data_IF_855553833849
#
_entry.id   IF_855553833849
#
_cell.length_a   1.000
_cell.length_b   1.000
_cell.length_c   1.000
_cell.angle_alpha   90.00
_cell.angle_beta   90.00
_cell.angle_gamma   90.00
#
_symmetry.space_group_name_H-M   'P 1'
#
loop_
_entity.id
_entity.type
_entity.pdbx_description
1 polymer ?
#
# COMPACT_ATOMS: atom_id res chain seq x y z
N UNK A 1 -55.32 12.53 -26.64
CA UNK A 1 -54.10 11.98 -27.23
C UNK A 1 -53.33 13.17 -27.27
N UNK A 2 -51.98 12.91 -26.28
CA UNK A 2 -50.75 13.91 -27.15
C UNK A 2 -49.78 12.74 -26.74
N UNK A 3 -48.59 12.80 -27.98
CA UNK A 3 -47.53 11.68 -28.05
C UNK A 3 -46.75 12.30 -27.37
N UNK A 4 -46.09 11.04 -26.38
CA UNK A 4 -44.86 11.46 -25.46
C UNK A 4 -43.64 10.87 -26.37
N UNK A 5 -42.71 12.67 -26.11
CA UNK A 5 -41.59 12.00 -26.76
C UNK A 5 -40.59 11.44 -25.84
N UNK A 6 -40.13 10.08 -25.99
CA UNK A 6 -38.92 9.75 -25.78
C UNK A 6 -37.86 10.64 -25.95
N UNK A 7 -37.13 10.92 -25.38
CA UNK A 7 -35.32 11.15 -26.08
C UNK A 7 -34.93 10.24 -25.83
N UNK A 8 -34.07 9.66 -26.69
CA UNK A 8 -33.15 8.45 -26.72
C UNK A 8 -31.91 9.65 -26.39
N UNK A 9 -31.70 9.43 -24.99
CA UNK A 9 -29.68 9.49 -24.43
C UNK A 9 -28.94 8.89 -25.26
N UNK A 10 -28.25 9.07 -26.32
CA UNK A 10 -27.38 8.71 -26.78
C UNK A 10 -25.79 8.11 -26.13
N UNK A 11 -25.71 7.08 -25.33
CA UNK A 11 -25.16 6.75 -24.35
C UNK A 11 -23.27 6.78 -25.41
N UNK A 12 -22.36 7.87 -25.38
CA UNK A 12 -20.94 7.28 -25.63
C UNK A 12 -20.74 5.83 -25.40
N UNK A 13 -19.67 5.13 -25.66
CA UNK A 13 -19.75 4.03 -25.59
C UNK A 13 -17.93 4.42 -24.06
N UNK A 14 -17.85 4.07 -23.63
CA UNK A 14 -16.62 4.37 -22.69
C UNK A 14 -15.68 3.60 -23.54
N UNK A 15 -14.68 5.02 -23.79
CA UNK A 15 -13.25 4.71 -24.31
C UNK A 15 -12.72 3.68 -23.27
N UNK A 16 -12.42 2.16 -24.11
CA UNK A 16 -11.64 0.95 -23.09
C UNK A 16 -10.58 1.04 -22.65
N UNK A 17 -9.99 2.54 -22.45
CA UNK A 17 -8.15 2.45 -22.78
C UNK A 17 -7.84 4.04 -21.55
N UNK A 18 -6.80 4.20 -21.32
CA UNK A 18 -6.30 5.41 -20.56
C UNK A 18 -6.54 5.94 -21.03
N UNK A 19 -6.83 7.62 -19.83
CA UNK A 19 -6.71 8.71 -20.48
C UNK A 19 -5.83 9.22 -21.33
N UNK A 20 -5.34 9.83 -22.87
CA UNK A 20 -4.40 10.27 -23.40
C UNK A 20 -3.75 10.93 -23.10
N UNK A 21 -4.06 11.93 -21.64
CA UNK A 21 -3.33 13.14 -20.85
C UNK A 21 -2.80 12.16 -19.67
N UNK A 22 -3.27 11.30 -19.61
CA UNK A 22 -2.02 10.46 -18.72
C UNK A 22 -0.98 9.42 -18.85
N UNK A 23 -1.43 9.38 -20.53
CA UNK A 23 -0.38 8.13 -21.03
C UNK A 23 0.79 9.31 -21.43
N UNK A 24 0.52 10.88 -21.75
CA UNK A 24 1.36 11.91 -21.83
C UNK A 24 2.27 12.34 -20.99
N UNK A 25 1.64 12.20 -19.36
CA UNK A 25 2.69 12.78 -18.19
C UNK A 25 3.16 11.44 -18.36
N UNK A 26 2.76 10.19 -18.16
CA UNK A 26 4.14 9.25 -18.20
C UNK A 26 4.98 8.96 -18.83
N UNK A 27 4.90 9.65 -20.38
CA UNK A 27 5.46 9.39 -21.25
C UNK A 27 6.64 10.65 -20.65
N UNK A 28 6.08 11.90 -20.34
CA UNK A 28 7.13 12.97 -19.56
C UNK A 28 7.53 12.44 -18.42
N UNK A 29 7.83 11.82 -17.88
CA UNK A 29 7.88 11.49 -16.59
C UNK A 29 9.33 10.43 -17.51
N UNK A 30 8.91 9.53 -18.38
CA UNK A 30 10.12 8.98 -19.32
C UNK A 30 11.21 9.66 -19.58
N UNK A 31 11.21 10.61 -20.29
CA UNK A 31 12.31 11.88 -20.58
C UNK A 31 12.86 12.33 -19.69
N UNK A 32 12.49 12.40 -18.29
CA UNK A 32 13.08 13.12 -17.13
C UNK A 32 14.09 12.31 -16.83
N UNK A 33 13.58 11.10 -16.51
CA UNK A 33 14.45 10.17 -16.00
C UNK A 33 15.24 9.77 -16.98
N UNK A 34 15.31 9.79 -18.35
CA UNK A 34 16.40 9.52 -19.66
C UNK A 34 17.39 10.79 -19.26
N UNK A 35 17.18 11.93 -18.84
CA UNK A 35 18.07 13.11 -18.93
C UNK A 35 18.17 13.55 -17.16
N UNK A 36 18.16 12.54 -16.40
CA UNK A 36 19.09 12.65 -15.46
C UNK A 36 20.65 12.69 -14.92
N UNK A 37 20.96 14.17 -14.11
CA UNK A 37 22.62 14.43 -14.50
C UNK A 37 23.46 12.85 -14.33
N UNK A 38 24.51 13.18 -14.97
CA UNK A 38 25.95 12.29 -14.84
C UNK A 38 26.50 12.84 -13.34
N UNK A 39 25.35 13.07 -12.66
CA UNK A 39 26.18 12.87 -10.90
C UNK A 39 26.82 11.23 -10.73
N UNK A 40 28.22 11.55 -9.57
CA UNK A 40 28.66 10.79 -9.15
C UNK A 40 27.74 10.31 -8.10
N UNK A 41 26.85 10.80 -7.53
CA UNK A 41 25.88 10.10 -6.60
C UNK A 41 24.90 9.02 -6.94
N UNK A 42 24.86 9.61 -8.44
CA UNK A 42 23.57 8.32 -9.43
C UNK A 42 24.34 7.34 -10.38
N UNK A 43 25.06 6.19 -9.85
CA UNK A 43 25.51 5.45 -10.91
C UNK A 43 24.45 4.69 -12.02
N UNK A 44 24.96 5.04 -13.62
CA UNK A 44 24.57 4.26 -14.37
C UNK A 44 24.61 3.11 -14.49
N UNK A 45 22.86 2.18 -14.93
CA UNK A 45 22.75 1.02 -15.01
C UNK A 45 24.02 -0.09 -14.12
N UNK A 46 23.01 0.06 -12.45
CA UNK A 46 23.90 -0.60 -11.73
C UNK A 46 24.25 -2.19 -11.88
N UNK A 47 25.31 -2.70 -11.58
CA UNK A 47 25.06 -4.61 -11.84
C UNK A 47 23.80 -4.65 -10.73
N UNK A 48 23.57 -4.32 -9.76
CA UNK A 48 22.58 -4.88 -8.85
C UNK A 48 21.54 -3.73 -8.53
N UNK A 49 21.04 -3.72 -9.43
CA UNK A 49 19.10 -2.43 -9.67
C UNK A 49 18.86 -2.50 -8.03
N UNK A 50 18.30 -1.51 -7.38
CA UNK A 50 18.07 -1.71 -6.20
C UNK A 50 16.63 -1.72 -6.65
N UNK A 51 15.95 -1.20 -7.95
CA UNK A 51 14.42 -1.42 -8.27
C UNK A 51 13.88 -2.70 -8.64
N UNK A 52 12.95 -3.19 -8.00
CA UNK A 52 12.20 -4.35 -8.21
C UNK A 52 10.84 -4.21 -8.70
N UNK A 53 10.13 -3.91 -10.01
CA UNK A 53 8.93 -3.45 -10.43
C UNK A 53 8.48 -4.16 -10.70
N UNK A 54 7.27 -4.70 -9.63
CA UNK A 54 6.18 -5.87 -10.09
C UNK A 54 5.24 -5.54 -8.67
N UNK A 55 3.97 -6.37 -9.22
CA UNK A 55 2.87 -6.16 -8.77
C UNK A 55 2.73 -7.69 -7.73
N UNK A 56 2.53 -7.23 -6.46
CA UNK A 56 2.23 -8.78 -5.13
C UNK A 56 1.20 -9.23 -5.96
N UNK A 57 1.26 -10.32 -6.26
CA UNK A 57 -0.16 -11.64 -6.82
C UNK A 57 -1.29 -11.40 -5.69
N UNK A 58 -0.97 -11.60 -3.86
CA UNK A 58 -1.68 -11.67 -2.68
C UNK A 58 -2.43 -10.33 -2.63
N UNK A 59 -1.48 -8.93 -2.98
CA UNK A 59 -2.35 -7.88 -2.30
C UNK A 59 -3.54 -7.82 -3.64
N UNK A 60 -3.13 -8.12 -5.00
CA UNK A 60 -3.78 -7.82 -5.97
C UNK A 60 -5.25 -8.97 -6.28
N UNK A 61 -4.99 -10.25 -5.25
CA UNK A 61 -6.07 -10.72 -5.27
C UNK A 61 -7.11 -9.94 -3.79
N UNK A 62 -6.41 -9.51 -3.15
CA UNK A 62 -7.30 -8.80 -1.87
C UNK A 62 -7.92 -8.01 -1.97
N UNK A 63 -9.07 -7.45 -1.71
CA UNK A 63 -10.18 -6.37 -1.85
C UNK A 63 -9.57 -5.02 -1.66
N UNK A 64 -8.60 -5.07 -1.87
CA UNK A 64 -7.45 -3.68 -1.69
C UNK A 64 -6.95 -2.96 -2.85
N UNK A 65 -6.81 -4.21 -3.91
CA UNK A 65 -7.01 -3.80 -5.77
C UNK A 65 -5.76 -3.30 -6.35
N UNK A 66 -5.55 -2.76 -7.01
CA UNK A 66 -4.69 -2.76 -8.50
C UNK A 66 -3.69 -1.29 -8.07
N UNK A 67 -4.78 -0.06 -7.33
CA UNK A 67 -3.96 0.94 -6.90
C UNK A 67 -3.35 0.78 -5.66
N UNK A 68 -3.61 -0.29 -4.55
CA UNK A 68 -2.85 -0.80 -2.81
C UNK A 68 -1.35 -1.43 -3.84
N UNK A 69 -1.59 -2.65 -4.49
CA UNK A 69 -0.46 -3.24 -5.15
C UNK A 69 0.53 -2.21 -5.88
N UNK A 70 0.33 -1.48 -6.32
CA UNK A 70 1.11 -0.58 -7.12
C UNK A 70 1.89 -0.04 -6.28
N UNK A 71 0.44 0.94 -5.06
CA UNK A 71 1.22 2.02 -4.25
C UNK A 71 2.33 1.36 -3.01
N UNK A 72 2.41 -0.28 -2.88
CA UNK A 72 3.06 -1.07 -1.89
C UNK A 72 4.73 -1.44 -2.70
N UNK A 73 4.74 -1.59 -4.25
CA UNK A 73 5.63 -1.84 -5.10
C UNK A 73 5.91 -0.32 -5.21
N UNK A 74 5.37 0.84 -5.32
CA UNK A 74 6.46 1.93 -5.19
C UNK A 74 6.98 2.23 -4.09
N UNK A 75 6.33 2.25 -3.00
CA UNK A 75 6.75 2.09 -1.52
C UNK A 75 7.92 1.61 -1.51
N UNK A 76 8.16 0.24 -1.74
CA UNK A 76 9.33 -0.26 -1.61
C UNK A 76 10.20 -0.17 -2.22
N UNK A 77 10.17 -0.04 -3.67
CA UNK A 77 11.17 0.68 -5.00
C UNK A 77 11.41 1.76 -4.20
N UNK A 78 10.99 2.29 -3.81
CA UNK A 78 11.49 4.09 -3.38
C UNK A 78 11.81 4.25 -1.80
N UNK A 79 11.87 3.48 -0.62
CA UNK A 79 12.25 3.37 0.15
C UNK A 79 11.33 4.37 0.73
N UNK A 80 10.18 4.84 0.58
CA UNK A 80 9.41 5.93 0.84
C UNK A 80 8.63 5.58 2.15
N UNK A 81 8.78 4.60 2.68
CA UNK A 81 8.28 3.67 4.02
C UNK A 81 9.26 4.35 4.79
N UNK A 82 10.50 4.80 5.04
CA UNK A 82 11.41 5.21 5.94
C UNK A 82 11.80 6.46 5.53
N UNK A 83 11.10 7.15 4.46
CA UNK A 83 11.02 8.29 4.93
C UNK A 83 9.99 9.32 5.66
N UNK A 84 10.61 10.43 6.86
CA UNK A 84 9.41 10.89 7.20
C UNK A 84 8.40 11.73 6.24
N UNK A 85 8.86 12.37 5.18
CA UNK A 85 8.44 13.00 4.38
C UNK A 85 7.51 12.50 2.82
N UNK A 86 8.09 11.11 2.85
CA UNK A 86 7.79 10.37 1.84
C UNK A 86 7.79 11.05 0.08
N UNK A 87 9.28 11.67 0.55
CA UNK A 87 9.86 12.48 -0.58
C UNK A 87 10.33 10.94 -1.37
N UNK A 88 10.59 11.61 -2.48
CA UNK A 88 11.33 10.06 -3.83
C UNK A 88 12.78 10.83 -4.00
N UNK A 89 13.55 9.90 -3.27
CA UNK A 89 14.81 9.98 -3.79
C UNK A 89 15.25 8.79 -5.05
N UNK A 90 15.71 9.29 -6.09
CA UNK A 90 16.82 8.61 -6.52
C UNK A 90 18.12 8.02 -6.57
N UNK A 91 18.22 6.33 -6.53
CA UNK A 91 19.21 5.94 -6.19
C UNK A 91 20.26 5.32 -6.86
N UNK A 92 20.13 5.62 -8.35
CA UNK A 92 20.88 5.11 -9.60
C UNK A 92 19.63 5.53 -10.84
N UNK A 93 20.49 5.87 -11.92
CA UNK A 93 19.48 6.12 -13.28
C UNK A 93 19.92 5.19 -14.68
N UNK A 94 19.04 5.10 -15.60
CA UNK A 94 19.27 4.27 -16.60
C UNK A 94 18.10 3.82 -17.00
N UNK A 95 18.31 2.26 -17.52
CA UNK A 95 17.14 1.39 -18.25
C UNK A 95 16.40 1.06 -16.81
N UNK A 96 16.73 0.53 -15.85
CA UNK A 96 15.77 0.35 -14.78
C UNK A 96 14.91 1.12 -14.92
N UNK A 97 14.58 2.64 -14.73
CA UNK A 97 14.48 3.70 -14.16
C UNK A 97 13.65 4.20 -15.41
N UNK A 98 13.86 4.41 -16.55
CA UNK A 98 13.56 4.61 -17.62
C UNK A 98 12.63 3.66 -18.19
N UNK A 99 13.35 2.43 -18.45
CA UNK A 99 12.51 1.53 -19.31
C UNK A 99 11.18 0.60 -18.62
N UNK A 100 12.00 -0.09 -17.25
CA UNK A 100 10.99 -0.87 -16.96
C UNK A 100 10.38 -0.67 -15.53
N UNK A 101 10.54 0.86 -14.87
CA UNK A 101 9.35 1.89 -14.43
C UNK A 101 8.55 1.65 -15.11
N UNK A 102 8.53 2.69 -16.61
CA UNK A 102 7.37 3.40 -17.49
C UNK A 102 6.80 2.09 -17.77
N UNK A 103 7.22 0.80 -18.16
CA UNK A 103 6.47 -0.09 -18.94
C UNK A 103 5.92 -0.57 -17.68
N UNK A 104 6.01 -0.87 -16.60
CA UNK A 104 5.36 -1.55 -15.29
C UNK A 104 4.23 -0.39 -14.90
N UNK A 105 4.55 1.03 -15.11
CA UNK A 105 3.09 2.03 -15.14
C UNK A 105 2.63 1.88 -15.93
N UNK A 106 2.46 1.87 -17.35
CA UNK A 106 1.74 1.62 -18.39
C UNK A 106 0.79 0.24 -18.51
N UNK A 107 1.53 -1.04 -18.18
CA UNK A 107 0.86 -2.27 -17.87
C UNK A 107 0.02 -2.14 -16.40
N UNK A 108 0.19 -1.38 -15.33
CA UNK A 108 -1.03 -1.61 -14.17
C UNK A 108 -2.46 -0.33 -14.47
N UNK A 109 -1.88 0.58 -14.94
CA UNK A 109 -2.62 1.32 -16.33
C UNK A 109 -3.45 0.77 -16.80
N UNK A 110 -3.02 -0.15 -17.69
CA UNK A 110 -3.84 -0.85 -18.83
C UNK A 110 -5.04 -1.78 -17.96
N UNK A 111 -4.00 -2.60 -17.03
CA UNK A 111 -4.57 -3.84 -16.61
C UNK A 111 -5.80 -3.77 -15.39
N UNK A 112 -5.05 -2.24 -14.65
CA UNK A 112 -5.51 -2.80 -12.83
C UNK A 112 -6.26 -1.45 -12.48
N UNK A 113 -6.21 -0.60 -12.92
CA UNK A 113 -6.59 0.75 -13.21
C UNK A 113 -7.57 0.98 -14.23
N UNK A 114 -9.19 0.75 -13.82
CA UNK A 114 -9.71 0.85 -15.02
C UNK A 114 -11.27 2.24 -14.36
N UNK A 115 -10.59 2.94 -13.57
CA UNK A 115 -11.99 4.08 -13.30
C UNK A 115 -11.47 5.09 -13.73
N UNK A 116 -11.79 5.99 -13.79
CA UNK A 116 -11.07 7.24 -13.70
C UNK A 116 -11.12 8.31 -12.40
N UNK A 117 -11.80 7.47 -11.32
CA UNK A 117 -11.38 7.77 -9.92
C UNK A 117 -9.79 6.80 -9.86
N UNK A 118 -9.58 5.87 -10.13
CA UNK A 118 -8.12 5.23 -10.11
C UNK A 118 -7.08 6.01 -10.77
N UNK A 119 -7.50 6.23 -11.80
CA UNK A 119 -6.42 7.39 -12.59
C UNK A 119 -6.02 8.65 -11.57
N UNK A 120 -7.42 9.66 -11.67
CA UNK A 120 -7.20 10.48 -10.83
C UNK A 120 -6.27 10.27 -9.98
N UNK A 121 -6.29 9.22 -8.84
CA UNK A 121 -5.73 8.74 -7.75
C UNK A 121 -3.93 8.49 -8.21
N UNK A 122 -3.75 7.58 -8.71
CA UNK A 122 -2.83 7.03 -9.44
C UNK A 122 -1.89 8.69 -9.96
N UNK A 123 -2.49 9.67 -10.78
CA UNK A 123 -1.57 10.66 -10.90
C UNK A 123 -1.46 11.44 -10.05
N UNK A 124 -2.04 11.96 -9.04
CA UNK A 124 -1.90 12.70 -7.96
C UNK A 124 -1.02 12.08 -6.68
N UNK A 125 -1.47 10.66 -6.63
CA UNK A 125 -0.40 9.89 -5.54
C UNK A 125 1.29 9.23 -5.41
N UNK A 126 1.03 9.41 -7.19
CA UNK A 126 2.40 8.96 -7.77
C UNK A 126 2.98 9.65 -8.62
N UNK A 127 2.46 9.52 -10.05
CA UNK A 127 3.19 10.27 -11.20
C UNK A 127 3.64 11.70 -10.74
N UNK A 128 2.97 12.57 -9.87
CA UNK A 128 3.16 13.64 -9.88
C UNK A 128 4.72 14.09 -8.80
N UNK A 129 4.52 12.91 -8.01
CA UNK A 129 5.38 12.85 -7.12
C UNK A 129 6.80 12.29 -7.56
N UNK A 130 6.37 11.28 -8.42
CA UNK A 130 8.02 10.87 -9.64
C UNK A 130 8.49 12.35 -10.51
N UNK A 131 7.71 12.87 -11.09
CA UNK A 131 7.81 14.09 -11.91
C UNK A 131 8.38 15.06 -11.21
N UNK A 132 8.30 15.38 -9.84
CA UNK A 132 8.85 16.40 -8.74
C UNK A 132 9.85 15.74 -8.25
N UNK A 133 10.11 14.40 -8.36
CA UNK A 133 11.37 14.00 -7.96
C UNK A 133 12.45 13.95 -8.75
N UNK A 134 11.90 13.90 -9.96
CA UNK A 134 12.72 13.91 -11.03
C UNK A 134 13.75 14.93 -11.32
N UNK A 135 12.63 15.90 -11.66
CA UNK A 135 13.06 17.73 -11.66
C UNK A 135 13.80 17.87 -10.44
N UNK A 136 13.76 17.20 -8.88
CA UNK A 136 14.54 17.53 -7.77
C UNK A 136 16.03 17.07 -8.05
N UNK A 137 15.97 15.74 -8.34
CA UNK A 137 17.16 14.74 -9.28
C UNK A 137 18.45 15.65 -10.09
N UNK A 138 17.46 16.64 -10.59
CA UNK A 138 17.87 17.56 -11.70
C UNK A 138 18.06 17.23 -13.12
N UNK A 139 17.35 16.59 -13.54
CA UNK A 139 16.79 16.36 -14.94
C UNK A 139 16.43 17.62 -15.24
N UNK A 140 17.08 18.37 -16.42
CA UNK A 140 16.56 18.53 -17.56
C UNK A 140 16.05 18.17 -18.69
N UNK A 141 14.80 18.59 -19.31
CA UNK A 141 14.50 17.78 -20.44
C UNK A 141 15.47 19.23 -21.42
N UNK A 142 15.72 18.68 -22.61
CA UNK A 142 16.23 19.07 -23.49
C UNK A 142 15.38 19.96 -24.08
N UNK A 143 15.46 21.34 -24.42
CA UNK A 143 14.37 21.99 -25.36
C UNK A 143 14.23 21.14 -26.39
N UNK A 144 13.01 21.24 -27.22
CA UNK A 144 12.68 20.73 -28.09
C UNK A 144 13.31 21.25 -29.32
N UNK A 145 14.06 20.09 -30.42
CA UNK A 145 14.79 21.10 -31.31
C UNK A 145 14.04 22.18 -32.37
N UNK A 146 13.82 23.19 -32.10
CA UNK A 146 12.60 23.90 -33.48
C UNK A 146 12.93 23.27 -34.27
N UNK A 147 11.98 22.52 -35.20
CA UNK A 147 11.86 22.13 -36.61
C UNK A 147 11.97 23.21 -36.74
N UNK A 148 13.28 23.18 -37.92
CA UNK A 148 13.29 24.14 -38.95
C UNK A 148 11.97 24.40 -39.87
N UNK A 149 11.27 25.15 -39.11
CA UNK A 149 10.33 25.20 -40.56
C UNK A 149 10.68 25.62 -41.81
N UNK A 150 11.41 24.73 -42.40
CA UNK A 150 11.95 24.63 -44.08
C UNK A 150 10.29 25.90 -44.60
N UNK A 151 10.55 26.59 -45.19
CA UNK A 151 10.75 27.64 -45.83
C UNK A 151 10.59 27.07 -47.54
N UNK A 152 9.13 25.83 -47.47
CA UNK A 152 9.38 25.40 -48.58
C UNK A 152 7.83 26.00 -48.87
N UNK A 153 7.91 27.03 -49.98
CA UNK A 153 7.08 27.61 -51.13
C UNK A 153 5.81 27.04 -51.23
N UNK A 154 4.72 27.19 -51.55
CA UNK A 154 3.89 26.82 -52.00
C UNK A 154 3.92 27.19 -53.49
N UNK A 155 4.33 25.98 -54.41
CA UNK A 155 3.98 26.24 -55.68
C UNK A 155 2.66 24.96 -56.01
N UNK A 156 1.98 25.61 -56.68
CA UNK A 156 0.62 24.85 -57.08
C UNK A 156 1.12 24.10 -58.16
N UNK A 157 0.55 22.93 -58.31
CA UNK A 157 -0.07 22.01 -59.71
C UNK A 157 0.38 21.05 -59.80
N UNK A 158 -1.23 20.04 -60.28
CA UNK A 158 -1.10 18.76 -60.85
C UNK A 158 -1.21 17.64 -60.01
N UNK A 159 -1.87 16.91 -59.67
CA UNK A 159 -3.15 15.96 -60.36
C UNK A 159 -2.27 14.68 -61.26
N UNK A 160 -2.59 13.54 -60.85
CA UNK A 160 -2.91 12.22 -61.26
C UNK A 160 -1.56 11.11 -60.85
N UNK A 161 -2.47 10.09 -60.58
CA UNK A 161 -2.12 8.82 -60.31
C UNK A 161 -1.83 8.35 -61.86
N UNK A 162 -1.25 6.61 -62.18
CA UNK A 162 -0.68 6.00 -61.02
C UNK A 162 -0.07 5.11 -61.94
N UNK A 163 0.55 3.71 -61.19
CA UNK A 163 1.07 2.64 -61.64
C UNK A 163 2.02 1.63 -61.20
N UNK A 164 1.63 0.69 -60.34
CA UNK A 164 2.69 -0.37 -60.05
C UNK A 164 1.95 -1.27 -61.70
N UNK A 165 3.19 -2.62 -61.59
CA UNK A 165 3.32 -3.89 -61.55
C UNK A 165 4.35 -4.16 -61.08
N UNK A 166 4.19 -5.64 -59.87
CA UNK A 166 4.86 -6.57 -59.81
C UNK A 166 5.42 -7.34 -60.44
N UNK A 167 6.75 -7.89 -60.30
CA UNK A 167 7.42 -8.94 -61.13
C UNK A 167 8.25 -9.70 -60.61
N UNK A 168 8.27 -10.75 -59.58
CA UNK A 168 9.35 -11.62 -59.21
C UNK A 168 9.75 -12.36 -60.18
N UNK A 169 11.15 -12.88 -60.58
CA UNK A 169 11.41 -14.16 -60.34
C UNK A 169 12.06 -14.63 -59.57
N UNK A 170 12.19 -15.84 -58.73
CA UNK A 170 12.74 -16.94 -58.28
C UNK A 170 14.12 -17.55 -59.21
N UNK A 171 15.29 -17.45 -58.61
CA UNK A 171 16.64 -18.93 -59.18
C UNK A 171 17.62 -18.61 -58.09
N UNK A 172 17.60 -20.20 -57.81
CA UNK A 172 18.99 -20.43 -56.85
C UNK A 172 20.23 -20.61 -57.54
N UNK A 173 21.20 -20.18 -56.73
CA UNK A 173 22.29 -21.28 -56.97
C UNK A 173 23.55 -20.75 -56.17
N UNK A 174 23.63 -21.54 -54.87
CA UNK A 174 24.88 -22.32 -54.58
C UNK A 174 26.16 -21.84 -54.49
N UNK A 175 27.27 -21.77 -53.65
CA UNK A 175 28.53 -21.80 -53.41
C UNK A 175 29.44 -20.55 -53.42
N UNK A 176 30.02 -19.75 -52.24
CA UNK A 176 31.33 -20.76 -51.38
C UNK A 176 31.32 -20.20 -50.29
N UNK A 177 31.73 -21.07 -49.39
CA UNK A 177 32.64 -20.64 -48.38
C UNK A 177 33.82 -20.65 -48.43
N UNK A 178 35.70 -20.77 -47.72
CA UNK A 178 35.07 -19.44 -46.39
C UNK A 178 36.95 -18.97 -46.16
N UNK A 179 36.61 -18.45 -45.16
CA UNK A 179 38.03 -17.90 -44.46
C UNK A 179 38.61 -16.56 -44.45
N UNK A 180 38.61 -15.72 -42.90
CA UNK A 180 39.73 -16.09 -42.50
C UNK A 180 39.27 -15.61 -40.60
N UNK A 181 39.41 -16.40 -39.75
CA UNK A 181 39.42 -16.04 -38.16
C UNK A 181 40.81 -15.43 -37.50
N UNK A 182 41.26 -15.21 -36.09
CA UNK A 182 41.50 -14.18 -36.23
C UNK A 182 43.16 -13.85 -35.40
N UNK A 183 43.79 -13.15 -34.54
CA UNK A 183 44.70 -13.48 -33.80
C UNK A 183 45.06 -12.37 -32.91
N UNK A 184 44.72 -12.73 -31.80
CA UNK A 184 45.00 -13.20 -30.43
C UNK A 184 45.99 -12.31 -29.74
N UNK A 185 46.52 -11.69 -29.33
CA UNK A 185 47.61 -11.87 -28.27
C UNK A 185 47.43 -10.89 -26.84
N UNK A 186 47.94 -11.40 -25.53
CA UNK A 186 47.64 -10.74 -24.65
C UNK A 186 49.22 -10.65 -23.68
N UNK A 187 49.03 -10.07 -22.82
CA UNK A 187 50.52 -9.03 -22.14
C UNK A 187 49.46 -9.49 -20.47
N UNK A 188 49.35 -9.43 -19.43
CA UNK A 188 50.49 -9.90 -18.57
C UNK A 188 50.53 -8.94 -17.18
N UNK A 189 49.94 -9.43 -15.96
CA UNK A 189 49.91 -8.93 -15.03
C UNK A 189 50.84 -8.71 -14.39
N UNK A 190 51.50 -7.68 -13.27
CA UNK A 190 52.12 -7.33 -12.00
C UNK A 190 51.60 -6.81 -11.04
N UNK A 191 51.92 -7.28 -10.12
CA UNK A 191 51.76 -7.36 -8.49
C UNK A 191 52.98 -6.68 -8.04
N UNK A 192 53.00 -5.27 -7.25
CA UNK A 192 53.53 -4.95 -6.07
C UNK A 192 52.62 -4.45 -4.71
N UNK A 193 53.45 -5.28 -4.08
CA UNK A 193 53.16 -5.12 -2.11
C UNK A 193 53.54 -3.84 -1.60
N UNK A 194 53.34 -3.27 -0.57
CA UNK A 194 54.09 -2.64 0.76
C UNK A 194 52.96 -2.47 1.27
N UNK A 195 53.46 -2.81 2.83
CA UNK A 195 52.94 -1.90 3.97
C UNK A 195 53.79 -0.74 4.46
N UNK A 196 53.55 -0.43 5.24
CA UNK A 196 54.43 -0.03 6.30
C UNK A 196 53.91 1.61 7.74
N UNK A 197 53.77 1.04 8.56
CA UNK A 197 53.40 1.52 9.71
C UNK A 197 52.89 2.81 10.29
N UNK A 198 52.93 3.62 10.78
CA UNK A 198 52.34 4.72 11.97
C UNK A 198 53.74 5.68 12.47
N UNK A 199 53.41 6.62 13.47
CA UNK A 199 52.29 7.46 13.64
C UNK A 199 53.59 8.99 14.11
N UNK A 200 52.24 9.89 13.94
CA UNK A 200 52.96 11.22 14.70
C UNK A 200 51.97 11.89 15.36
N UNK A 201 51.61 12.36 16.09
CA UNK A 201 51.42 12.92 17.62
C UNK A 201 51.45 14.43 17.28
N UNK A 202 50.62 14.92 18.15
CA UNK A 202 50.24 16.28 19.47
C UNK A 202 49.95 17.92 18.71
N UNK A 203 49.42 18.76 19.17
CA UNK A 203 48.98 18.90 20.41
C UNK A 203 47.57 19.76 19.91
N UNK A 204 46.69 19.50 21.51
CA UNK A 204 45.99 20.60 22.19
C UNK A 204 45.91 22.05 21.90
N UNK A 205 44.96 22.48 23.34
CA UNK A 205 44.89 23.99 23.27
C UNK A 205 44.21 24.73 22.40
N UNK A 206 43.32 26.18 22.90
CA UNK A 206 42.50 26.32 23.43
C UNK A 206 41.74 27.47 23.28
N UNK A 207 40.71 27.94 24.00
CA UNK A 207 40.11 28.80 24.27
C UNK A 207 39.83 29.85 23.02
N UNK A 208 38.66 30.51 23.13
CA UNK A 208 37.76 31.29 23.88
C UNK A 208 36.04 31.72 23.15
N UNK A 209 34.85 31.93 23.77
CA UNK A 209 34.96 33.17 23.72
C UNK A 209 34.51 33.97 22.95
N UNK A 210 33.35 34.63 22.81
CA UNK A 210 32.70 35.75 22.79
C UNK A 210 32.41 36.77 21.99
N UNK A 211 31.44 37.39 21.81
CA UNK A 211 30.78 38.74 20.95
C UNK A 211 31.00 39.28 19.99
N UNK A 212 30.22 39.02 18.98
CA UNK A 212 29.32 40.12 18.79
C UNK A 212 29.87 41.14 18.25
N UNK A 213 29.62 42.02 17.25
CA UNK A 213 29.59 43.39 16.46
C UNK A 213 29.28 43.41 15.89
N UNK A 214 28.04 44.14 15.44
CA UNK A 214 27.42 45.04 14.34
C UNK A 214 28.26 46.01 13.87
N UNK A 215 28.14 46.18 12.97
CA UNK A 215 28.54 47.20 11.63
C UNK A 215 28.73 47.17 9.97
N UNK A 216 27.59 47.83 9.91
CA UNK A 216 26.56 48.26 8.72
C UNK A 216 27.55 49.08 7.65
N UNK A 217 27.73 48.95 6.86
CA UNK A 217 27.27 49.55 5.35
C UNK A 217 28.45 50.17 4.15
N UNK A 218 28.11 49.90 2.70
CA UNK A 218 28.30 50.46 1.78
C UNK A 218 29.76 48.90 1.02
N UNK A 219 29.25 48.68 -0.37
CA UNK A 219 28.65 48.82 -1.24
C UNK A 219 29.08 47.95 -2.72
N UNK A 220 28.67 46.84 -3.02
CA UNK A 220 28.61 45.91 -4.49
C UNK A 220 27.86 45.45 -4.91
N UNK A 221 27.02 46.05 -6.19
CA UNK A 221 27.04 45.67 -7.26
C UNK A 221 26.60 44.31 -7.33
N UNK A 222 25.45 43.64 -7.26
CA UNK A 222 24.86 42.71 -7.98
C UNK A 222 23.22 42.54 -8.59
N UNK A 223 22.93 43.27 -9.74
CA UNK A 223 22.04 43.08 -9.96
C UNK A 223 21.39 41.72 -10.18
N UNK A 224 19.76 41.91 -9.99
CA UNK A 224 18.77 40.81 -10.46
C UNK A 224 18.76 39.51 -10.29
N UNK A 225 18.10 39.23 -9.57
CA UNK A 225 16.70 38.25 -9.05
C UNK A 225 15.73 38.68 -8.57
N UNK A 226 14.22 38.51 -9.25
CA UNK A 226 13.38 39.34 -9.09
C UNK A 226 12.54 39.69 -8.23
N UNK A 227 12.38 40.80 -7.67
CA UNK A 227 11.46 40.59 -6.59
C UNK A 227 10.05 40.54 -6.72
N UNK A 228 9.61 39.26 -5.86
CA UNK A 228 8.34 38.45 -6.06
C UNK A 228 7.06 39.51 -4.56
N UNK A 229 7.25 40.63 -4.20
CA UNK A 229 6.70 41.50 -3.60
C UNK A 229 6.09 42.90 -4.20
N UNK A 230 5.39 42.22 -4.98
CA UNK A 230 4.13 43.31 -5.77
C UNK A 230 2.87 42.35 -5.25
N UNK A 231 2.11 43.78 -4.59
CA UNK A 231 0.58 42.71 -4.70
C UNK A 231 -0.27 42.81 -5.98
N UNK A 232 -0.27 41.70 -6.47
CA UNK A 232 -0.87 41.54 -7.39
C UNK A 232 -2.42 42.18 -7.98
N UNK A 233 -2.48 43.20 -8.31
CA UNK A 233 -4.16 44.12 -8.08
C UNK A 233 -5.64 43.23 -8.96
N UNK A 234 -5.27 41.80 -8.11
CA UNK A 234 -6.91 41.26 -8.17
C UNK A 234 -7.91 41.70 -7.44
N UNK A 235 -8.95 42.50 -8.34
CA UNK A 235 -9.72 42.49 -8.05
C UNK A 235 -10.77 41.80 -7.44
N UNK A 236 -11.15 41.28 -6.22
CA UNK A 236 -11.12 40.67 -5.28
C UNK A 236 -12.64 40.57 -5.28
N UNK A 237 -13.29 39.22 -6.11
CA UNK A 237 -14.34 38.94 -5.98
C UNK A 237 -14.85 38.99 -4.54
N UNK A 238 -16.09 39.51 -4.39
CA UNK A 238 -16.61 39.12 -2.89
C UNK A 238 -16.96 37.60 -2.64
N UNK A 239 -16.76 37.30 -1.70
CA UNK A 239 -17.21 36.11 -0.97
C UNK A 239 -19.25 36.18 -1.37
N UNK A 240 -19.98 37.20 -1.59
CA UNK A 240 -21.13 37.29 -1.38
C UNK A 240 -21.37 36.70 -3.02
N UNK A 241 -20.36 36.60 -3.94
CA UNK A 241 -20.71 36.31 -5.68
C UNK A 241 -20.82 34.81 -5.64
N UNK A 242 -20.79 33.76 -4.75
CA UNK A 242 -20.50 32.08 -4.93
C UNK A 242 -21.91 31.81 -4.31
N UNK A 243 -23.07 32.85 -4.11
CA UNK A 243 -24.07 32.60 -3.66
C UNK A 243 -24.96 31.68 -2.44
N UNK A 244 -23.69 32.02 -1.48
CA UNK A 244 -23.79 32.08 -0.24
C UNK A 244 -25.07 32.49 0.12
N UNK A 245 -26.24 32.02 0.57
CA UNK A 245 -27.51 32.23 1.08
C UNK A 245 -27.39 32.90 3.04
N UNK A 246 -27.12 34.16 2.86
CA UNK A 246 -27.02 34.61 4.62
C UNK A 246 -27.97 34.19 5.49
N UNK A 247 -27.18 33.55 6.16
CA UNK A 247 -28.01 32.87 7.26
C UNK A 247 -28.53 33.88 8.11
N UNK A 248 -30.29 34.10 8.61
CA UNK A 248 -30.50 34.88 9.59
C UNK A 248 -30.15 34.81 10.99
N UNK A 249 -29.76 35.25 12.32
CA UNK A 249 -29.88 34.78 13.31
C UNK A 249 -30.71 33.61 13.86
N UNK A 250 -30.50 32.33 14.16
CA UNK A 250 -30.96 31.05 13.97
C UNK A 250 -31.21 30.37 13.08
N UNK A 251 -31.72 30.79 11.71
CA UNK A 251 -31.81 29.73 10.77
C UNK A 251 -30.80 29.04 10.34
N UNK A 252 -29.23 28.79 10.91
CA UNK A 252 -28.35 27.99 10.45
C UNK A 252 -28.51 27.09 11.49
N UNK A 253 -28.92 27.21 12.69
CA UNK A 253 -29.24 26.20 13.58
C UNK A 253 -30.62 25.28 13.74
N UNK A 254 -31.63 25.94 12.76
CA UNK A 254 -32.79 25.07 12.36
C UNK A 254 -32.74 24.34 11.14
N UNK A 255 -31.60 24.55 10.55
CA UNK A 255 -31.48 23.81 9.25
C UNK A 255 -30.75 22.58 9.49
N UNK A 256 -29.18 22.86 10.15
CA UNK A 256 -28.60 21.98 10.80
C UNK A 256 -29.26 20.71 11.64
N UNK A 257 -30.04 21.28 12.76
CA UNK A 257 -31.41 20.28 13.41
C UNK A 257 -32.39 19.30 12.35
N UNK A 258 -32.67 20.11 11.24
CA UNK A 258 -33.20 19.40 10.23
C UNK A 258 -32.55 18.28 9.33
N UNK A 259 -31.25 18.65 9.09
CA UNK A 259 -30.66 18.04 8.22
C UNK A 259 -29.98 17.07 9.08
N UNK A 260 -29.15 16.44 10.32
CA UNK A 260 -29.23 16.01 11.59
C UNK A 260 -30.52 15.24 11.52
N UNK A 261 -31.66 15.49 11.68
CA UNK A 261 -32.98 14.92 11.59
C UNK A 261 -33.28 13.89 10.99
N UNK A 262 -32.97 14.37 9.34
CA UNK A 262 -33.07 13.63 7.94
C UNK A 262 -31.92 12.37 8.17
N UNK A 263 -30.90 12.93 8.16
CA UNK A 263 -29.69 11.87 8.35
C UNK A 263 -30.08 10.66 9.66
N UNK A 264 -30.42 11.51 10.46
CA UNK A 264 -30.49 10.21 11.83
C UNK A 264 -31.94 9.44 11.00
N UNK A 265 -33.28 9.74 10.27
CA UNK A 265 -34.24 9.29 9.96
C UNK A 265 -33.72 7.92 9.11
N UNK A 266 -32.69 8.68 8.19
CA UNK A 266 -32.48 7.77 7.00
C UNK A 266 -31.13 6.32 7.28
N UNK A 267 -30.64 6.49 8.75
CA UNK A 267 -29.55 5.91 9.21
C UNK A 267 -31.01 4.76 9.88
N UNK A 268 -32.32 4.93 10.39
CA UNK A 268 -33.13 4.56 10.98
C UNK A 268 -33.66 3.17 9.69
N UNK A 269 -34.00 4.24 8.81
CA UNK A 269 -34.78 3.25 7.93
C UNK A 269 -33.72 2.28 6.98
N UNK A 270 -32.29 2.41 6.96
CA UNK A 270 -31.15 1.48 6.28
C UNK A 270 -30.90 0.23 7.58
N UNK A 271 -30.83 0.70 8.99
CA UNK A 271 -30.98 -0.09 9.71
C UNK A 271 -32.58 -1.30 9.78
N UNK A 272 -33.29 -0.54 9.63
CA UNK A 272 -34.58 -1.54 9.28
C UNK A 272 -34.02 -2.39 8.39
N UNK A 273 -34.08 -2.20 6.72
CA UNK A 273 -33.71 -2.55 5.79
C UNK A 273 -32.72 -3.77 5.86
N UNK A 274 -32.00 -3.46 6.49
CA UNK A 274 -30.18 -4.28 6.91
C UNK A 274 -31.41 -5.50 7.64
N UNK A 275 -32.15 -5.04 8.99
CA UNK A 275 -32.90 -5.59 9.79
C UNK A 275 -33.97 -7.29 9.08
N UNK A 276 -34.55 -6.63 7.95
CA UNK A 276 -35.53 -7.24 6.90
C UNK A 276 -35.06 -8.34 6.19
N UNK A 277 -33.75 -7.60 5.79
CA UNK A 277 -33.07 -8.17 4.72
C UNK A 277 -32.10 -9.82 6.10
N UNK A 278 -31.33 -9.32 6.67
CA UNK A 278 -31.49 -10.42 8.03
C UNK A 278 -32.27 -11.55 8.27
N UNK A 279 -33.57 -10.66 8.62
CA UNK A 279 -34.83 -12.02 8.57
C UNK A 279 -35.50 -12.96 7.66
N UNK A 280 -35.05 -12.40 6.19
CA UNK A 280 -35.67 -12.95 4.95
C UNK A 280 -34.61 -13.77 4.98
N UNK A 281 -33.21 -13.76 4.93
CA UNK A 281 -32.50 -14.58 4.77
C UNK A 281 -32.44 -15.81 5.79
N UNK A 282 -32.60 -15.69 6.94
CA UNK A 282 -32.60 -16.51 8.22
C UNK A 282 -33.84 -17.38 7.87
N UNK A 283 -35.61 -16.77 7.03
CA UNK A 283 -36.05 -17.38 7.00
C UNK A 283 -36.29 -18.57 5.53
N UNK A 284 -35.43 -17.94 4.88
CA UNK A 284 -35.16 -18.97 3.10
C UNK A 284 -34.07 -20.28 3.87
N UNK A 285 -33.41 -19.67 4.89
CA UNK A 285 -32.30 -20.99 5.53
C UNK A 285 -33.15 -22.06 6.18
N UNK A 286 -34.34 -21.48 6.85
CA UNK A 286 -35.29 -22.19 7.42
C UNK A 286 -35.99 -23.36 6.80
N UNK A 287 -36.30 -22.51 5.46
CA UNK A 287 -36.63 -23.23 4.36
C UNK A 287 -36.49 -24.28 3.79
N UNK A 288 -35.46 -24.01 3.13
CA UNK A 288 -34.11 -24.87 2.71
C UNK A 288 -33.94 -25.90 3.61
N UNK A 289 -33.92 -25.78 4.97
CA UNK A 289 -33.13 -26.98 5.68
C UNK A 289 -34.29 -27.40 6.53
N UNK A 290 -35.73 -27.54 5.90
CA UNK A 290 -36.98 -28.51 6.52
C UNK A 290 -37.11 -29.52 5.07
N UNK A 291 -36.25 -29.66 4.27
CA UNK A 291 -36.57 -30.74 3.19
C UNK A 291 -35.19 -31.99 3.10
N UNK A 292 -34.82 -31.68 3.92
CA UNK A 292 -33.53 -32.62 4.17
C UNK A 292 -33.76 -34.39 5.40
N UNK A 293 -34.75 -34.57 5.65
CA UNK A 293 -34.74 -36.25 6.22
C UNK A 293 -33.05 -36.69 6.08
N UNK A 294 -32.61 -36.91 7.01
CA UNK A 294 -31.16 -37.97 7.60
C UNK A 294 -30.97 -39.24 6.86
N UNK A 295 -30.94 -38.90 5.26
CA UNK A 295 -30.41 -40.88 4.74
C UNK A 295 -29.35 -40.90 5.57
N UNK A 296 -29.23 -41.88 6.00
CA UNK A 296 -27.47 -42.65 6.85
C UNK A 296 -27.83 -43.44 5.56
N UNK A 297 -26.34 -42.85 4.83
CA UNK A 297 -25.79 -43.79 4.24
C UNK A 297 -24.55 -43.84 3.68
N UNK A 298 -23.35 -44.41 3.93
CA UNK A 298 -21.79 -45.12 3.58
C UNK A 298 -20.86 -43.82 3.23
N UNK A 299 -21.67 -42.77 2.83
CA UNK A 299 -20.26 -41.44 2.94
C UNK A 299 -19.37 -41.24 4.32
N UNK A 300 -20.32 -41.40 5.36
CA UNK A 300 -19.10 -40.85 6.21
C UNK A 300 -17.96 -42.28 6.83
N UNK A 301 -18.07 -43.23 5.89
CA UNK A 301 -17.11 -44.43 6.48
C UNK A 301 -16.11 -44.14 5.69
N UNK A 302 -16.26 -43.72 4.35
CA UNK A 302 -15.38 -43.67 3.38
C UNK A 302 -14.23 -42.54 2.97
N UNK A 303 -14.64 -41.22 4.10
CA UNK A 303 -14.38 -40.46 4.25
C UNK A 303 -13.50 -40.83 5.90
N UNK A 304 -13.62 -41.41 6.47
CA UNK A 304 -12.76 -41.85 7.95
C UNK A 304 -11.43 -42.63 7.55
N UNK A 305 -10.89 -43.13 6.08
CA UNK A 305 -10.20 -43.61 6.10
C UNK A 305 -8.97 -43.24 5.25
N UNK A 306 -9.38 -41.93 4.58
CA UNK A 306 -8.14 -41.08 3.94
C UNK A 306 -7.34 -40.41 5.58
N UNK A 307 -7.77 -40.07 6.64
CA UNK A 307 -7.19 -39.22 7.75
C UNK A 307 -6.61 -40.05 8.85
N UNK A 308 -6.49 -41.41 8.16
CA UNK A 308 -5.42 -42.38 9.12
C UNK A 308 -3.88 -42.04 8.44
N UNK A 309 -3.90 -41.41 7.31
CA UNK A 309 -2.61 -41.38 6.73
C UNK A 309 -1.14 -40.00 6.92
N UNK A 310 -1.92 -39.10 7.62
CA UNK A 310 -1.63 -37.90 7.49
C UNK A 310 -1.28 -37.26 9.02
N UNK A 311 -0.73 -38.14 10.16
CA UNK A 311 0.28 -38.17 11.52
C UNK A 311 1.52 -37.68 10.71
N UNK A 312 1.03 -36.59 10.21
CA UNK A 312 2.82 -35.96 10.47
C UNK A 312 2.75 -34.71 11.39
N UNK A 313 2.67 -34.12 12.17
CA UNK A 313 3.47 -33.04 13.03
C UNK A 313 1.95 -31.87 12.80
N UNK A 314 0.80 -32.34 13.05
CA UNK A 314 -0.40 -31.08 13.06
C UNK A 314 -0.25 -30.18 14.58
N UNK A 315 0.29 -28.91 14.66
CA UNK A 315 -0.07 -28.37 15.96
C UNK A 315 -1.70 -28.25 16.29
N UNK A 316 -1.75 -28.12 17.53
CA UNK A 316 -2.88 -28.00 18.18
C UNK A 316 -3.63 -26.61 17.68
N UNK A 317 -4.74 -26.30 17.37
CA UNK A 317 -5.27 -25.74 16.61
C UNK A 317 -5.33 -24.40 17.99
N UNK A 318 -4.42 -23.29 17.38
CA UNK A 318 -4.46 -22.36 18.25
C UNK A 318 -5.31 -21.36 18.96
N UNK A 319 -6.84 -21.38 18.37
CA UNK A 319 -7.78 -21.04 18.86
C UNK A 319 -8.29 -21.85 19.98
N UNK A 320 -8.07 -23.31 20.14
CA UNK A 320 -8.54 -23.81 21.29
C UNK A 320 -7.27 -23.69 22.72
N UNK A 321 -6.22 -23.85 22.41
CA UNK A 321 -4.74 -22.90 23.12
C UNK A 321 -5.02 -21.65 23.77
N UNK A 322 -5.70 -20.96 22.67
CA UNK A 322 -6.33 -19.51 23.64
C UNK A 322 -7.17 -19.68 25.07
N UNK A 323 -7.68 -20.86 25.25
CA UNK A 323 -9.24 -21.08 26.20
C UNK A 323 -8.53 -22.00 27.27
N UNK A 324 -9.31 -21.65 28.59
CA UNK A 324 -9.77 -22.83 29.85
C UNK A 324 -10.27 -24.24 29.12
N UNK A 325 -9.72 -25.21 29.66
CA UNK A 325 -9.69 -26.52 29.50
C UNK A 325 -10.96 -27.38 29.22
N UNK A 326 -11.09 -27.94 27.92
CA UNK A 326 -12.89 -28.32 27.57
C UNK A 326 -13.96 -28.93 28.99
N UNK A 327 -12.88 -29.70 29.97
CA UNK A 327 -13.52 -30.54 31.10
C UNK A 327 -14.12 -29.44 31.77
N UNK A 328 -13.99 -28.36 31.60
CA UNK A 328 -14.56 -27.28 33.08
C UNK A 328 -16.36 -27.17 32.40
N UNK A 329 -17.03 -27.13 30.60
CA UNK A 329 -17.60 -27.54 30.66
C UNK A 329 -19.00 -28.54 30.95
N UNK A 330 -18.08 -29.73 30.89
CA UNK A 330 -18.93 -30.94 31.44
C UNK A 330 -18.87 -31.21 32.94
N UNK A 331 -18.52 -30.28 33.36
CA UNK A 331 -18.97 -30.17 35.14
C UNK A 331 -20.08 -29.53 35.39
N UNK A 332 -20.08 -28.33 34.26
CA UNK A 332 -21.09 -27.51 34.28
C UNK A 332 -22.40 -27.73 34.07
N UNK A 333 -22.20 -28.29 32.46
CA UNK A 333 -23.56 -28.74 31.70
C UNK A 333 -23.65 -30.26 32.41
N UNK A 334 -24.64 -30.86 33.03
CA UNK A 334 -25.00 -31.94 33.62
C UNK A 334 -26.07 -32.52 32.50
N UNK A 335 -25.54 -33.72 32.21
CA UNK A 335 -26.60 -34.29 31.73
C UNK A 335 -28.09 -34.42 30.86
N UNK A 336 -28.14 -32.91 30.83
CA UNK A 336 -29.36 -32.87 29.72
C UNK A 336 -29.20 -31.63 29.38
N UNK A 337 -28.72 -32.16 27.99
CA UNK A 337 -29.15 -31.46 26.46
C UNK A 337 -27.73 -30.25 26.01
N UNK A 338 -27.46 -29.68 26.96
CA UNK A 338 -26.76 -28.87 26.39
C UNK A 338 -26.26 -28.36 25.32
N UNK A 339 -26.51 -27.38 24.51
CA UNK A 339 -26.34 -26.69 22.95
C UNK A 339 -25.04 -27.36 22.09
N UNK A 340 -24.54 -28.21 21.53
CA UNK A 340 -23.29 -28.72 20.72
C UNK A 340 -22.70 -27.03 20.51
N UNK A 341 -21.31 -26.74 21.65
CA UNK A 341 -20.43 -25.56 21.48
C UNK A 341 -19.50 -25.35 20.00
N UNK A 342 -20.25 -25.14 19.11
CA UNK A 342 -19.52 -25.27 17.86
C UNK A 342 -18.22 -25.04 18.17
N UNK A 343 -17.35 -25.22 17.32
CA UNK A 343 -15.44 -25.16 17.47
C UNK A 343 -15.48 -23.62 17.19
N UNK A 344 -14.96 -23.25 18.65
CA UNK A 344 -14.53 -21.40 18.09
C UNK A 344 -14.02 -21.27 16.91
N UNK A 345 -14.38 -20.02 16.53
CA UNK A 345 -13.90 -19.75 15.36
C UNK A 345 -12.99 -18.42 15.53
N UNK A 346 -13.11 -17.93 16.66
CA UNK A 346 -12.85 -16.61 16.91
C UNK A 346 -11.37 -16.63 18.36
N UNK A 347 -10.28 -15.99 17.82
CA UNK A 347 -9.00 -16.07 18.92
C UNK A 347 -9.24 -14.76 19.67
N UNK A 348 -9.44 -15.31 21.16
CA UNK A 348 -9.11 -13.83 22.11
C UNK A 348 -7.95 -13.30 22.04
N UNK A 349 -7.93 -12.46 21.87
CA UNK A 349 -6.86 -11.45 22.13
C UNK A 349 -6.45 -10.37 23.14
N UNK A 350 -7.17 -10.44 24.05
CA UNK A 350 -7.29 -10.13 25.55
C UNK A 350 -6.32 -11.12 26.58
N UNK A 351 -6.18 -12.09 25.97
CA UNK A 351 -5.40 -13.17 26.43
C UNK A 351 -3.86 -12.46 27.02
N UNK A 352 -3.71 -12.50 28.42
CA UNK A 352 -2.17 -12.18 28.62
C UNK A 352 -1.00 -12.30 27.89
N UNK A 353 -0.52 -13.68 27.52
CA UNK A 353 0.34 -14.20 26.91
C UNK A 353 -0.04 -13.30 25.52
N UNK A 354 -0.87 -13.11 24.41
CA UNK A 354 -1.13 -12.00 23.24
C UNK A 354 -0.73 -10.70 23.47
N UNK A 355 -1.73 -10.33 24.47
CA UNK A 355 -1.75 -9.22 24.93
C UNK A 355 -0.32 -8.66 25.03
N UNK A 356 0.75 -9.00 25.66
CA UNK A 356 1.53 -8.34 25.76
C UNK A 356 2.63 -8.33 24.45
N UNK A 357 2.52 -9.09 23.11
CA UNK A 357 3.30 -9.03 22.30
C UNK A 357 2.44 -7.34 21.38
N UNK A 358 1.12 -7.35 21.34
CA UNK A 358 0.28 -6.29 20.80
C UNK A 358 1.02 -5.08 21.50
N UNK A 359 1.17 -5.23 22.81
CA UNK A 359 1.21 -4.03 23.59
C UNK A 359 2.47 -3.91 23.50
N UNK A 360 3.80 -4.43 23.51
CA UNK A 360 4.96 -4.12 22.75
C UNK A 360 4.93 -3.86 21.61
N UNK A 361 4.42 -4.70 20.72
CA UNK A 361 3.86 -4.04 19.07
C UNK A 361 3.70 -2.23 19.27
N UNK A 362 2.67 -2.37 19.53
CA UNK A 362 2.36 -0.56 19.72
C UNK A 362 3.03 0.35 19.65
N UNK A 363 3.90 0.21 20.90
CA UNK A 363 4.81 0.95 21.53
C UNK A 363 6.02 0.83 20.65
N UNK A 364 6.61 -0.68 20.50
CA UNK A 364 7.83 0.02 18.81
C UNK A 364 7.16 0.98 17.98
N UNK A 365 6.08 1.21 17.64
CA UNK A 365 5.33 1.72 16.33
C UNK A 365 5.14 2.68 16.50
N UNK A 366 5.41 3.66 17.29
CA UNK A 366 4.86 5.10 17.80
C UNK A 366 3.48 4.89 17.85
N UNK A 367 2.42 3.78 18.05
CA UNK A 367 1.05 3.73 18.21
C UNK A 367 -0.09 3.47 16.50
N UNK A 368 0.75 3.66 15.79
CA UNK A 368 0.61 2.89 14.20
C UNK A 368 -0.01 1.73 14.58
N UNK A 369 -1.44 1.38 14.28
CA UNK A 369 -2.12 0.60 14.32
C UNK A 369 -2.17 -0.61 13.04
N UNK A 370 -1.81 -0.54 12.11
CA UNK A 370 -1.30 -0.86 10.68
C UNK A 370 0.30 -1.88 10.86
N UNK A 371 1.02 -0.58 11.48
CA UNK A 371 2.45 -1.13 11.51
C UNK A 371 2.44 -2.32 12.63
N UNK A 372 2.09 -2.43 13.60
CA UNK A 372 2.04 -3.08 14.77
C UNK A 372 0.96 -4.07 14.27
N UNK A 373 0.08 -4.42 13.59
CA UNK A 373 -0.35 -5.33 13.07
C UNK A 373 0.43 -6.23 11.98
N UNK A 374 1.02 -5.79 11.17
CA UNK A 374 2.32 -6.36 10.60
C UNK A 374 3.61 -6.78 11.18
N UNK A 375 3.66 -5.88 11.83
CA UNK A 375 5.03 -6.28 12.82
C UNK A 375 4.32 -7.99 14.09
N UNK A 376 3.27 -7.66 14.28
CA UNK A 376 3.06 -8.80 14.73
C UNK A 376 3.16 -10.48 14.26
N UNK A 377 2.18 -10.01 12.99
CA UNK A 377 2.08 -11.04 11.90
C UNK A 377 3.37 -11.65 11.12
N UNK A 378 4.59 -10.76 10.78
CA UNK A 378 5.65 -11.20 10.60
C UNK A 378 6.69 -12.04 12.08
N UNK A 379 6.60 -11.35 13.50
CA UNK A 379 7.02 -12.31 14.10
C UNK A 379 6.86 -13.13 14.66
N UNK A 380 4.90 -13.22 14.75
CA UNK A 380 4.48 -14.46 14.99
C UNK A 380 3.42 -15.12 14.21
N UNK A 381 3.39 -15.47 13.07
CA UNK A 381 2.12 -15.32 11.76
C UNK A 381 1.11 -16.27 12.68
N UNK A 382 1.37 -17.33 12.76
CA UNK A 382 0.77 -18.74 13.34
C UNK A 382 -0.19 -17.71 14.53
N UNK A 383 -0.04 -16.69 15.08
CA UNK A 383 -0.85 -15.62 16.21
C UNK A 383 -1.23 -14.97 16.33
N UNK A 384 -1.01 -14.30 15.15
CA UNK A 384 -1.36 -12.90 14.92
C UNK A 384 -1.96 -13.08 13.17
N UNK A 385 -2.24 -13.79 12.34
CA UNK A 385 -2.65 -13.90 11.23
C UNK A 385 -4.28 -13.82 10.68
N UNK A 386 -4.94 -13.50 11.54
CA UNK A 386 -6.11 -13.15 11.44
C UNK A 386 -6.65 -11.95 11.99
N UNK A 387 -5.60 -11.22 12.74
CA UNK A 387 -5.48 -9.84 13.59
C UNK A 387 -5.46 -8.74 12.33
N UNK A 388 -6.42 -7.94 12.60
CA UNK A 388 -6.43 -6.99 11.64
C UNK A 388 -6.41 -5.39 12.51
N UNK A 389 -6.08 -4.07 11.38
CA UNK A 389 -5.62 -3.12 11.70
C UNK A 389 -7.28 -2.51 12.48
N UNK A 390 -8.27 -2.92 11.97
CA UNK A 390 -9.36 -2.46 12.60
C UNK A 390 -9.48 -2.69 13.96
N UNK A 391 -9.28 -4.00 14.12
CA UNK A 391 -9.24 -4.57 15.54
C UNK A 391 -8.65 -3.68 16.77
N UNK A 392 -7.14 -3.72 16.70
CA UNK A 392 -6.23 -2.83 17.17
C UNK A 392 -6.90 -1.18 17.22
N UNK A 393 -7.10 -0.64 16.09
CA UNK A 393 -7.54 0.78 16.08
C UNK A 393 -8.89 0.88 16.83
N UNK A 394 -9.77 -0.45 17.34
CA UNK A 394 -10.83 0.12 18.09
C UNK A 394 -10.64 0.02 19.00
N UNK A 395 -9.09 -0.67 19.63
CA UNK A 395 -8.93 -0.59 21.10
C UNK A 395 -7.91 0.56 21.71
N UNK A 396 -7.27 1.16 20.60
CA UNK A 396 -6.86 2.51 21.19
C UNK A 396 -7.89 3.77 21.13
N UNK A 397 -7.47 4.62 21.87
CA UNK A 397 -7.85 6.04 22.22
C UNK A 397 -8.20 7.10 20.91
N UNK A 398 -9.46 7.24 20.36
CA UNK A 398 -9.43 8.16 19.02
C UNK A 398 -8.06 9.43 19.60
N UNK A 399 -7.72 9.75 18.37
CA UNK A 399 -6.61 11.00 18.24
C UNK A 399 -5.78 11.04 19.88
N UNK A 400 -5.39 9.70 20.27
CA UNK A 400 -4.13 10.08 21.07
C UNK A 400 -3.81 8.28 21.29
N UNK A 401 -2.17 8.31 21.80
CA UNK A 401 -1.18 7.02 21.80
C UNK A 401 -1.28 6.71 22.98
N UNK A 402 -2.95 6.25 23.05
CA UNK A 402 -3.03 5.85 24.33
C UNK A 402 -4.21 4.68 24.20
N UNK A 403 -4.23 3.26 25.37
CA UNK A 403 -5.35 2.27 25.26
C UNK A 403 -6.77 3.42 25.35
N UNK A 404 -7.82 2.75 25.19
CA UNK A 404 -8.74 3.29 25.52
C UNK A 404 -9.08 2.67 26.89
N UNK A 405 -9.78 3.18 27.55
CA UNK A 405 -10.55 2.81 28.77
C UNK A 405 -10.79 1.49 29.10
N UNK A 406 -11.68 1.40 28.31
CA UNK A 406 -12.46 -0.45 27.62
C UNK A 406 -11.67 -1.16 27.57
N UNK A 407 -10.39 -0.77 26.90
CA UNK A 407 -9.14 -1.96 26.27
C UNK A 407 -8.66 -2.50 27.90
N UNK A 408 -8.10 -1.29 28.27
CA UNK A 408 -7.76 -1.24 29.65
C UNK A 408 -8.00 -2.67 30.79
N UNK A 409 -9.78 -2.21 31.02
CA UNK A 409 -10.70 -2.89 31.81
C UNK A 409 -10.89 -4.21 31.15
N UNK A 410 -10.65 -4.71 30.00
CA UNK A 410 -11.13 -5.81 29.15
C UNK A 410 -9.82 -6.31 29.51
N UNK A 411 -8.62 -5.59 29.24
CA UNK A 411 -7.16 -6.36 29.38
C UNK A 411 -7.27 -6.80 31.33
N UNK A 412 -7.57 -6.14 32.21
CA UNK A 412 -7.76 -6.13 33.26
C UNK A 412 -8.89 -7.31 33.75
N UNK A 413 -9.99 -6.90 33.59
CA UNK A 413 -10.56 -8.45 33.98
C UNK A 413 -10.34 -9.99 33.12
N UNK A 414 -9.80 -9.81 32.26
CA UNK A 414 -9.23 -11.37 31.65
C UNK A 414 -7.85 -12.02 32.54
N UNK A 415 -7.23 -11.08 33.13
CA UNK A 415 -6.00 -11.21 34.22
C UNK A 415 -6.64 -11.00 35.39
N UNK A 416 -8.39 -10.79 35.64
CA UNK A 416 -9.00 -11.19 36.92
C UNK A 416 -9.71 -12.41 37.04
N UNK A 417 -10.03 -12.74 35.92
CA UNK A 417 -10.07 -14.34 35.21
C UNK A 417 -9.72 -15.34 35.93
N UNK A 418 -8.49 -14.69 36.30
CA UNK A 418 -7.51 -16.31 36.41
C UNK A 418 -7.42 -15.80 38.31
N UNK A 419 -8.08 -14.37 38.34
CA UNK A 419 -8.15 -14.86 40.23
C UNK A 419 -9.51 -15.54 40.83
N UNK A 420 -10.58 -15.51 39.68
CA UNK A 420 -11.63 -16.23 40.21
C UNK A 420 -11.70 -17.36 39.90
N UNK A 421 -10.71 -18.18 40.38
CA UNK A 421 -10.49 -19.88 39.76
C UNK A 421 -10.93 -20.27 38.62
N UNK A 422 -10.81 -19.86 37.22
CA UNK A 422 -10.86 -20.03 36.18
C UNK A 422 -9.18 -20.81 35.89
N UNK A 423 -9.40 -22.20 35.47
CA UNK A 423 -8.44 -23.00 35.70
C UNK A 423 -7.48 -22.27 33.84
N UNK A 424 -6.37 -21.57 34.28
CA UNK A 424 -5.49 -21.48 32.95
C UNK A 424 -5.14 -22.23 32.16
N UNK A 425 -4.23 -21.92 30.97
CA UNK A 425 -4.29 -23.07 29.71
C UNK A 425 -3.20 -23.97 30.92
N UNK A 426 -2.50 -23.28 31.37
CA UNK A 426 -1.38 -24.36 31.71
C UNK A 426 -1.98 -25.00 33.19
N UNK A 427 -3.41 -24.59 33.59
CA UNK A 427 -3.76 -26.21 34.61
C UNK A 427 -4.18 -26.93 34.24
N UNK A 428 -3.89 -27.66 33.30
CA UNK A 428 -3.68 -29.02 32.69
C UNK A 428 -2.30 -29.59 32.28
N UNK A 429 -1.44 -28.72 32.74
CA UNK A 429 -0.15 -28.64 32.86
C UNK A 429 0.86 -28.05 34.12
N UNK A 430 0.42 -29.57 34.99
CA UNK A 430 1.09 -29.00 36.25
C UNK A 430 2.85 -29.10 36.31
N UNK A 431 3.58 -29.39 35.78
CA UNK A 431 4.75 -30.03 35.47
C UNK A 431 5.40 -28.34 35.16
N UNK A 432 4.76 -27.46 34.00
CA UNK A 432 5.74 -26.38 33.47
C UNK A 432 5.18 -25.09 34.66
N UNK A 433 3.82 -25.81 35.43
CA UNK A 433 3.71 -24.59 36.34
C UNK A 433 4.42 -25.10 37.22
N UNK A 434 4.99 -26.32 37.83
CA UNK A 434 5.60 -26.09 38.71
C UNK A 434 7.28 -25.53 38.55
N UNK A 435 7.75 -26.32 36.94
CA UNK A 435 8.91 -25.41 36.42
C UNK A 435 9.30 -23.67 36.50
N UNK A 436 8.23 -23.17 35.92
CA UNK A 436 7.95 -21.72 36.18
C UNK A 436 8.30 -21.69 38.01
N UNK A 437 7.52 -21.72 38.65
CA UNK A 437 7.42 -21.30 40.12
C UNK A 437 8.41 -21.53 40.49
N UNK A 438 9.14 -22.87 40.36
CA UNK A 438 10.89 -23.46 40.75
C UNK A 438 11.57 -22.17 40.25
N UNK A 439 11.90 -21.78 39.16
CA UNK A 439 12.77 -20.85 37.86
C UNK A 439 12.07 -19.26 39.00
N UNK A 440 10.74 -19.00 39.44
CA UNK A 440 10.61 -17.98 40.03
C UNK A 440 10.50 -17.50 41.42
N UNK A 441 10.93 -18.98 42.23
CA UNK A 441 11.46 -18.37 43.38
C UNK A 441 12.99 -19.19 44.07
N UNK A 442 13.42 -19.29 42.98
CA UNK A 442 14.93 -19.47 43.00
C UNK A 442 15.60 -17.69 42.55
N UNK A 443 14.89 -17.18 41.99
CA UNK A 443 15.42 -16.11 41.71
C UNK A 443 14.68 -15.09 43.12
#
# INVERSE_FOLDING_TARGET
MAPEVTAHAGGSKPANGPPKSLIEHINHLKLLLEHLPESHALPLDPVESKYIFGLDPEILEEDLGGMAALSRCLEVAFDTWNQPDGEIEFSERGRCLAEDLIKFLKEVLRHHLKSEIDHAVFKDAWLERLIWAAIHAGAKVPPRPKRKADVLQSNKNSKSTPTTPILSPDSDSQQSHPLKKPRNDAIVIASSSSDDELPGTFPTQSTSKTASSTSSATSESFEAFGDWRKPVNGTQRTLDAVGWKKWGPGEQDTYLKKEASHAAEERRSWREKEKRAKEAAKERRCALGAAREPTSDVTAVLMHGANAVALSQALPDVAQISRPDKNWCNVRNGTQGGAVVSKATRMNYYHPFLWMHIDKAMHSVDWSPSVAVRLLQRDHPMLFSKLNKGTISKWTQHGKKEWSTKTLQNVQNRMVLEASGHSGILASYDSIREAINMTLKGL
#
